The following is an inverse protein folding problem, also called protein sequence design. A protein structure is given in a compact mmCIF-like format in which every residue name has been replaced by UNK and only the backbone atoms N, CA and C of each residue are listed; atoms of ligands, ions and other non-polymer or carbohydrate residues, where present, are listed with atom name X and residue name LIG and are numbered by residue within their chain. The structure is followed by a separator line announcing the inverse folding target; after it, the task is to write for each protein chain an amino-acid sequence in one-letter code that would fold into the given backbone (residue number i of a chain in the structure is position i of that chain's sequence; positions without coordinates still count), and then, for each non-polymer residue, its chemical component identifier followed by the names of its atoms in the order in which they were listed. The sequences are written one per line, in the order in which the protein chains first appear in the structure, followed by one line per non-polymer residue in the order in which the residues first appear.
data_IF_827342407019
#
_entry.id   IF_827342407019
#
_cell.length_a   1.000
_cell.length_b   1.000
_cell.length_c   1.000
_cell.angle_alpha   90.00
_cell.angle_beta   90.00
_cell.angle_gamma   90.00
#
_symmetry.space_group_name_H-M   'P 1'
#
loop_
_entity.id
_entity.type
_entity.pdbx_description
1 polymer ?
#
# COMPACT_ATOMS: atom_id res chain seq x y z
N UNK A 1 -6.30 4.32 17.24
CA UNK A 1 -6.32 3.08 16.37
C UNK A 1 -6.95 1.75 16.90
N UNK A 2 -7.03 0.75 15.99
CA UNK A 2 -7.63 -0.78 16.37
C UNK A 2 -6.66 -1.13 17.01
N UNK A 3 -7.19 -1.88 18.16
CA UNK A 3 -6.26 -2.45 19.06
C UNK A 3 -6.20 -4.32 18.91
N UNK A 4 -6.52 -4.67 18.28
CA UNK A 4 -6.81 -6.36 17.55
C UNK A 4 -5.93 -6.84 16.66
N UNK A 5 -5.05 -7.53 16.94
CA UNK A 5 -4.26 -8.05 15.78
C UNK A 5 -3.64 -7.89 14.97
N UNK A 6 -3.21 -7.08 14.66
CA UNK A 6 -2.60 -5.57 13.65
C UNK A 6 -0.88 -6.86 12.94
N UNK A 7 -0.67 -6.04 11.92
CA UNK A 7 0.24 -6.73 11.05
C UNK A 7 2.13 -5.99 10.69
N UNK A 8 2.84 -6.28 10.79
CA UNK A 8 4.10 -5.45 10.40
C UNK A 8 4.47 -5.77 8.77
N UNK A 9 3.59 -6.59 7.50
CA UNK A 9 3.32 -7.11 6.63
C UNK A 9 2.35 -7.00 6.55
N UNK A 10 2.02 -6.35 4.99
CA UNK A 10 0.86 -5.81 3.92
C UNK A 10 1.12 -6.82 3.01
N UNK A 11 -0.03 -7.07 2.06
CA UNK A 11 0.36 -8.32 1.00
C UNK A 11 0.07 -6.98 -0.19
N UNK A 12 0.38 -7.51 -1.02
CA UNK A 12 0.27 -6.41 -2.38
C UNK A 12 -0.65 -6.16 -3.24
N UNK A 13 -1.09 -4.82 -3.05
CA UNK A 13 -2.50 -4.66 -3.52
C UNK A 13 -2.05 -3.56 -4.94
N UNK A 14 -1.40 -3.46 -5.58
CA UNK A 14 -0.85 -2.85 -6.78
C UNK A 14 -0.15 -1.71 -6.99
N UNK A 15 0.31 -1.67 -8.51
CA UNK A 15 0.81 -0.02 -8.12
C UNK A 15 0.87 1.44 -8.08
N UNK A 16 -0.63 1.75 -7.26
CA UNK A 16 -1.22 3.06 -6.78
C UNK A 16 -1.02 3.46 -8.06
N UNK A 17 -1.21 3.60 -8.85
CA UNK A 17 -1.74 4.44 -9.88
C UNK A 17 -2.97 4.23 -10.67
N UNK A 18 -3.54 5.31 -11.33
CA UNK A 18 -4.39 5.64 -12.21
C UNK A 18 -5.85 4.26 -11.64
N UNK A 19 -5.76 3.92 -11.19
CA UNK A 19 -6.79 2.92 -10.85
C UNK A 19 -7.67 3.20 -9.12
N UNK A 20 -9.07 2.55 -9.05
CA UNK A 20 -9.98 2.94 -8.41
C UNK A 20 -9.62 1.48 -7.67
N UNK A 21 -8.52 1.59 -6.56
CA UNK A 21 -8.65 0.07 -5.51
C UNK A 21 -9.39 0.09 -4.25
N UNK A 22 -10.57 -0.02 -5.01
CA UNK A 22 -12.15 -0.30 -4.53
C UNK A 22 -12.69 -1.56 -5.35
N UNK A 23 -12.09 -2.30 -4.83
CA UNK A 23 -13.07 -3.91 -4.34
C UNK A 23 -13.33 -4.28 -6.35
N UNK A 24 -12.91 -3.86 -7.11
CA UNK A 24 -12.75 -4.79 -8.52
C UNK A 24 -10.95 -4.99 -8.82
N UNK A 25 -11.16 -5.25 -9.75
CA UNK A 25 -9.55 -6.12 -10.45
C UNK A 25 -8.70 -5.04 -10.69
N UNK A 26 -7.55 -4.61 -9.39
CA UNK A 26 -6.56 -4.34 -10.00
C UNK A 26 -5.46 -4.69 -10.53
N UNK A 27 -4.30 -4.46 -10.60
CA UNK A 27 -2.99 -4.82 -11.29
C UNK A 27 -1.86 -5.53 -9.99
N UNK A 28 -2.51 -5.62 -8.72
CA UNK A 28 -1.51 -5.89 -7.97
C UNK A 28 -1.69 -7.67 -8.00
N UNK A 29 -1.70 -8.43 -6.75
CA UNK A 29 -1.90 -9.77 -6.56
C UNK A 29 -3.13 -10.02 -6.05
N UNK A 30 -3.23 -8.91 -4.64
CA UNK A 30 -4.53 -9.13 -3.38
C UNK A 30 -5.89 -8.00 -3.99
N UNK A 31 -7.30 -8.13 -4.33
CA UNK A 31 -7.86 -7.54 -4.34
C UNK A 31 -9.38 -7.98 -3.28
N UNK A 32 -10.62 -7.23 -3.70
CA UNK A 32 -12.07 -8.00 -3.07
C UNK A 32 -12.22 -9.01 -4.27
N UNK A 33 -12.47 -10.34 -3.85
CA UNK A 33 -12.88 -11.21 -5.06
C UNK A 33 -11.45 -11.74 -5.64
N UNK A 34 -10.22 -11.19 -5.42
CA UNK A 34 -9.27 -12.01 -6.33
C UNK A 34 -9.03 -13.41 -6.67
N UNK A 35 -9.16 -13.46 -7.22
CA UNK A 35 -8.64 -14.72 -8.37
C UNK A 35 -7.53 -15.16 -8.97
N UNK A 36 -6.41 -14.48 -8.55
CA UNK A 36 -5.02 -14.64 -9.29
C UNK A 36 -4.39 -15.57 -9.09
N UNK A 37 -4.02 -16.28 -9.72
CA UNK A 37 -3.13 -17.75 -9.83
C UNK A 37 -1.64 -17.78 -10.24
N UNK A 38 -0.81 -18.39 -10.00
CA UNK A 38 0.88 -18.11 -10.30
C UNK A 38 0.91 -17.95 -11.46
N UNK A 39 0.22 -18.73 -12.36
CA UNK A 39 0.43 -18.42 -13.52
C UNK A 39 0.02 -17.18 -14.39
N UNK A 40 -0.39 -16.03 -13.32
CA UNK A 40 -1.12 -14.84 -13.80
C UNK A 40 -0.13 -13.44 -13.56
N UNK A 41 1.30 -13.79 -13.19
CA UNK A 41 2.30 -13.50 -12.47
C UNK A 41 3.55 -13.50 -13.75
N UNK A 42 2.97 -12.83 -14.86
CA UNK A 42 4.10 -12.73 -16.01
C UNK A 42 4.93 -12.10 -16.13
N UNK A 43 5.36 -11.39 -15.52
CA UNK A 43 6.47 -10.21 -15.56
C UNK A 43 7.59 -11.28 -14.33
N UNK A 44 7.27 -12.27 -13.63
CA UNK A 44 8.17 -13.38 -13.22
C UNK A 44 8.18 -13.12 -11.70
N UNK A 45 8.11 -14.10 -11.24
CA UNK A 45 7.67 -14.19 -9.37
C UNK A 45 9.16 -13.56 -8.61
N UNK A 46 10.71 -13.33 -9.41
CA UNK A 46 11.58 -12.82 -8.52
C UNK A 46 11.21 -11.21 -8.98
N UNK A 47 10.52 -10.87 -9.52
CA UNK A 47 10.17 -9.11 -10.22
C UNK A 47 8.91 -9.04 -9.59
N UNK A 48 8.13 -9.43 -8.67
CA UNK A 48 6.77 -9.07 -8.13
C UNK A 48 6.83 -9.10 -6.85
N UNK A 49 6.84 -8.07 -6.28
CA UNK A 49 6.76 -7.95 -4.68
C UNK A 49 4.92 -8.72 -4.67
N UNK A 50 5.16 -9.76 -3.06
CA UNK A 50 4.27 -10.13 -2.61
C UNK A 50 3.50 -9.46 -1.17
N UNK A 51 4.82 -9.10 -0.33
CA UNK A 51 4.48 -8.37 0.84
C UNK A 51 5.17 -7.65 1.05
N UNK A 52 5.20 -6.20 1.66
CA UNK A 52 6.04 -5.13 1.86
C UNK A 52 5.59 -4.82 3.43
N UNK A 53 7.01 -4.47 4.34
CA UNK A 53 7.33 -4.07 5.27
C UNK A 53 6.03 -2.95 5.36
N UNK A 54 5.22 -2.85 7.00
CA UNK A 54 4.67 -1.72 7.73
C UNK A 54 4.91 -1.62 8.94
N UNK A 55 4.39 -0.43 9.51
CA UNK A 55 4.75 0.08 11.20
C UNK A 55 2.63 0.11 11.16
N UNK A 56 2.71 -0.39 12.34
CA UNK A 56 1.53 -0.24 12.87
C UNK A 56 0.97 1.16 12.71
N UNK A 57 -0.20 1.48 12.66
CA UNK A 57 -0.82 3.56 13.33
C UNK A 57 -0.77 3.50 14.48
N UNK A 58 -1.33 4.37 14.35
CA UNK A 58 -1.20 5.15 16.05
C UNK A 58 -2.59 5.06 16.70
N UNK A 59 -2.30 4.70 18.09
CA UNK A 59 -3.15 3.73 19.11
C UNK A 59 -3.97 5.19 19.64
N UNK A 60 -3.73 5.92 19.34
CA UNK A 60 -4.25 7.23 19.77
C UNK A 60 -5.63 8.10 19.04
N UNK A 61 -6.37 8.92 19.48
CA UNK A 61 -7.22 9.36 18.48
C UNK A 61 -6.98 9.79 17.53
N UNK A 62 -7.76 10.02 16.49
CA UNK A 62 -7.80 11.15 15.50
C UNK A 62 -7.60 12.25 15.83
N UNK A 63 -6.35 13.20 14.63
CA UNK A 63 -6.18 14.33 14.86
C UNK A 63 -6.60 14.65 13.70
N UNK A 64 -6.31 16.28 13.70
CA UNK A 64 -6.65 17.49 12.82
C UNK A 64 -5.40 17.96 11.98
N UNK A 65 -4.33 18.05 12.54
CA UNK A 65 -2.89 17.96 11.57
C UNK A 65 -2.34 16.57 11.71
N UNK A 66 -1.57 16.30 10.43
CA UNK A 66 -0.22 15.01 10.33
C UNK A 66 0.58 15.74 11.93
N UNK A 67 0.38 14.49 12.53
CA UNK A 67 1.81 14.42 13.58
C UNK A 67 2.70 13.46 13.00
N UNK A 68 2.68 12.36 12.44
CA UNK A 68 3.65 11.71 12.07
C UNK A 68 3.30 10.56 11.18
N UNK A 69 3.46 10.75 9.67
CA UNK A 69 2.99 10.30 8.41
C UNK A 69 3.36 8.55 8.49
N UNK A 70 4.20 7.91 8.84
CA UNK A 70 4.70 6.59 9.08
C UNK A 70 3.67 5.93 10.11
N UNK A 71 2.53 6.82 10.82
CA UNK A 71 1.62 5.94 11.65
C UNK A 71 0.40 6.45 11.52
N UNK A 72 0.14 7.97 11.04
CA UNK A 72 -1.36 8.07 10.66
C UNK A 72 -1.62 8.42 8.82
N UNK A 73 -3.17 7.88 8.66
CA UNK A 73 -3.10 7.83 7.66
C UNK A 73 -4.30 9.11 7.44
N UNK A 74 -4.14 9.62 6.15
CA UNK A 74 -4.82 11.22 5.84
C UNK A 74 -6.38 10.30 5.58
N UNK A 75 -7.15 10.85 6.12
CA UNK A 75 -9.21 10.65 6.11
C UNK A 75 -9.29 11.72 4.54
N UNK A 76 -9.93 10.91 3.63
CA UNK A 76 -10.75 12.03 2.88
C UNK A 76 -12.40 11.85 2.83
N UNK A 77 -13.07 12.90 2.16
CA UNK A 77 -14.27 12.44 1.96
C UNK A 77 -14.56 12.74 0.58
N UNK A 78 -16.06 12.75 -0.08
CA UNK A 78 -16.81 13.47 -0.49
C UNK A 78 -16.50 12.15 -2.29
N UNK A 79 -17.61 12.10 -2.87
CA UNK A 79 -18.12 10.99 -3.73
C UNK A 79 -18.73 9.96 -2.94
N UNK A 80 -18.74 8.78 -4.04
CA UNK A 80 -19.45 7.74 -2.79
C UNK A 80 -18.02 6.67 -2.91
N UNK A 81 -18.84 5.53 -2.57
CA UNK A 81 -17.62 4.06 -2.50
C UNK A 81 -16.79 3.93 -4.14
N UNK A 82 -15.13 3.62 -4.52
CA UNK A 82 -15.27 3.78 -5.42
C UNK A 82 -15.19 4.54 -6.87
N UNK A 83 -15.60 5.67 -5.98
CA UNK A 83 -15.84 7.01 -7.25
C UNK A 83 -14.60 8.20 -7.56
N UNK A 84 -13.49 7.31 -6.65
CA UNK A 84 -12.29 8.21 -7.14
C UNK A 84 -11.12 6.67 -7.51
N UNK A 85 -10.30 7.60 -8.73
CA UNK A 85 -8.94 6.97 -8.27
C UNK A 85 -8.13 7.03 -7.37
N UNK A 86 -6.52 6.58 -7.63
CA UNK A 86 -5.78 7.13 -6.45
C UNK A 86 -5.21 8.48 -6.60
N UNK A 87 -5.18 9.22 -7.70
CA UNK A 87 -4.60 10.68 -7.73
C UNK A 87 -5.36 11.54 -7.24
N UNK A 88 -7.11 11.33 -7.74
CA UNK A 88 -7.99 12.43 -7.25
C UNK A 88 -7.74 11.70 -5.47
N UNK A 89 -7.48 10.83 -4.97
CA UNK A 89 -8.01 10.74 -3.62
C UNK A 89 -6.35 10.96 -3.09
N UNK A 90 -5.07 11.14 -3.84
CA UNK A 90 -3.96 11.57 -3.10
C UNK A 90 -4.10 13.53 -3.19
N UNK A 91 -4.87 14.14 -4.08
CA UNK A 91 -5.20 15.39 -4.08
C UNK A 91 -6.36 16.14 -3.33
N UNK A 92 -7.21 15.14 -2.60
CA UNK A 92 -7.99 16.42 -1.61
C UNK A 92 -7.67 16.18 -0.36
N UNK A 93 -8.33 17.14 0.71
CA UNK A 93 -7.85 17.84 1.57
C UNK A 93 -8.53 16.59 2.80
N UNK A 94 -7.18 16.46 3.54
CA UNK A 94 -8.14 15.92 4.99
C UNK A 94 -8.86 16.00 5.94
N UNK A 95 -9.51 15.28 6.11
CA UNK A 95 -10.91 15.56 7.03
C UNK A 95 -10.54 15.59 9.00
N UNK A 96 -9.47 14.87 8.73
CA UNK A 96 -9.16 14.30 9.84
C UNK A 96 -7.48 13.07 9.29
N UNK A 97 -6.82 13.02 10.40
CA UNK A 97 -5.26 12.04 10.36
C UNK A 97 -6.29 10.59 11.35
N UNK A 98 -6.07 9.69 10.81
CA UNK A 98 -6.39 8.56 11.85
C UNK A 98 -5.25 7.59 11.85
N UNK A 99 -4.79 6.45 13.07
CA UNK A 99 -4.12 5.79 13.16
C UNK A 99 -4.21 4.23 13.08
N UNK A 100 -5.52 4.20 11.68
CA UNK A 100 -6.15 2.70 11.65
C UNK A 100 -5.04 1.76 11.07
N UNK A 101 -4.11 1.99 10.20
CA UNK A 101 -2.80 1.08 9.62
C UNK A 101 -2.70 -0.17 10.38
N UNK A 102 -2.75 -1.16 9.19
CA UNK A 102 -2.15 -2.74 9.98
C UNK A 102 -3.01 -2.77 10.84
N UNK A 103 -4.11 -2.39 11.33
CA UNK A 103 -4.88 -2.64 12.47
C UNK A 103 -5.28 -3.83 13.07
N UNK A 104 -5.47 -4.75 11.79
CA UNK A 104 -6.32 -6.17 11.72
C UNK A 104 -5.92 -6.86 10.75
N UNK A 105 -4.80 -8.22 10.88
CA UNK A 105 -4.74 -9.12 9.96
C UNK A 105 -5.60 -9.86 9.43
N UNK A 106 -6.51 -9.59 10.03
CA UNK A 106 -7.43 -10.53 9.57
C UNK A 106 -9.24 -9.73 9.07
N UNK A 107 -9.08 -8.40 8.82
CA UNK A 107 -10.15 -7.60 8.07
C UNK A 107 -9.75 -7.49 6.65
N UNK A 108 -10.76 -7.01 5.79
CA UNK A 108 -11.02 -7.04 4.82
C UNK A 108 -11.02 -5.31 4.34
N UNK A 109 -10.76 -4.36 5.45
CA UNK A 109 -10.25 -3.97 4.64
C UNK A 109 -8.86 -3.00 3.84
N UNK A 110 -8.61 -2.32 2.99
CA UNK A 110 -7.48 -2.30 2.53
C UNK A 110 -6.44 -1.21 3.32
N UNK A 111 -6.87 -0.51 4.13
CA UNK A 111 -5.76 0.18 4.77
C UNK A 111 -5.25 -0.94 6.23
N UNK A 112 -5.85 -1.76 6.07
CA UNK A 112 -5.11 -2.88 7.40
C UNK A 112 -4.43 -3.70 6.80
N UNK A 113 -4.19 -4.58 5.25
CA UNK A 113 -4.18 -5.24 4.76
C UNK A 113 -3.57 -5.10 3.23
N UNK A 114 -3.69 -4.13 2.85
CA UNK A 114 -2.98 -3.73 1.42
C UNK A 114 -1.65 -2.28 1.56
N UNK A 115 -1.15 -2.60 0.71
CA UNK A 115 0.46 -2.14 0.90
C UNK A 115 1.01 -1.72 -0.98
N UNK A 116 1.00 -0.57 -1.31
CA UNK A 116 0.88 -0.43 -2.83
C UNK A 116 2.15 0.17 -3.15
N UNK A 117 2.56 0.30 -4.52
CA UNK A 117 3.66 1.59 -5.14
C UNK A 117 3.54 2.68 -5.02
N UNK A 118 2.61 3.36 -4.65
CA UNK A 118 1.92 4.38 -4.85
C UNK A 118 3.10 5.58 -4.27
N UNK A 119 3.36 5.33 -3.12
CA UNK A 119 4.87 6.16 -2.19
C UNK A 119 5.85 5.46 -1.86
N UNK A 120 7.23 5.61 -2.18
CA UNK A 120 8.28 5.23 -1.42
C UNK A 120 7.93 4.40 -0.54
N UNK A 121 8.88 3.88 0.09
CA UNK A 121 9.31 3.16 1.34
C UNK A 121 9.27 4.51 2.25
N UNK A 122 9.11 4.64 3.52
CA UNK A 122 9.38 5.95 4.03
C UNK A 122 8.46 7.38 4.09
N UNK A 123 7.72 6.81 3.04
CA UNK A 123 7.54 8.63 2.36
C UNK A 123 6.76 9.71 3.19
N UNK A 124 7.44 10.97 3.24
CA UNK A 124 6.90 11.95 3.99
C UNK A 124 5.41 11.98 4.02
N UNK A 125 4.96 11.81 2.54
CA UNK A 125 3.32 11.84 3.01
C UNK A 125 2.31 10.70 3.72
N UNK A 126 1.36 11.29 4.20
CA UNK A 126 0.65 9.88 4.97
C UNK A 126 -0.27 9.21 3.57
N UNK A 127 -0.33 7.92 4.27
CA UNK A 127 -1.73 7.28 3.05
C UNK A 127 -2.65 7.35 3.11
N UNK A 128 -3.43 7.33 2.12
CA UNK A 128 -4.71 7.92 2.00
C UNK A 128 -5.92 7.11 2.16
N UNK A 129 -6.86 7.24 2.96
CA UNK A 129 -8.17 6.43 3.50
C UNK A 129 -9.42 7.29 2.76
N UNK A 130 -10.42 6.24 2.03
CA UNK A 130 -11.41 6.74 1.88
C UNK A 130 -12.01 5.76 2.14
N UNK A 131 -13.40 5.85 2.87
CA UNK A 131 -14.36 4.82 3.24
C UNK A 131 -13.80 3.66 3.55
N UNK A 132 -13.44 2.53 2.90
CA UNK A 132 -12.47 1.26 3.11
C UNK A 132 -11.36 1.16 2.40
N UNK A 133 -10.60 1.81 1.24
CA UNK A 133 -9.35 1.61 0.48
C UNK A 133 -8.89 2.94 0.90
N UNK A 134 -7.73 2.02 0.29
CA UNK A 134 -6.53 3.14 1.04
C UNK A 134 -5.47 3.09 -0.54
N UNK A 135 -4.52 4.31 -0.40
CA UNK A 135 -3.49 3.95 -0.94
C UNK A 135 -2.48 4.07 -0.09
N UNK A 136 -1.18 3.81 0.05
CA UNK A 136 -0.53 3.31 0.95
C UNK A 136 0.93 2.72 0.39
N UNK A 137 1.89 3.51 0.59
CA UNK A 137 3.42 3.30 0.50
C UNK A 137 3.95 1.15 1.78
N UNK A 138 5.16 1.38 1.81
CA UNK A 138 5.72 0.37 2.97
C UNK A 138 5.99 2.12 4.12
N UNK A 139 6.61 0.91 4.82
CA UNK A 139 6.65 1.95 6.20
C UNK A 139 7.49 0.95 7.00
N UNK A 140 8.73 1.66 7.26
CA UNK A 140 9.90 0.65 8.04
C UNK A 140 10.55 1.39 9.11
N UNK A 141 10.92 0.82 10.44
CA UNK A 141 12.14 1.45 10.85
C UNK A 141 13.56 1.77 10.77
N UNK A 142 13.37 1.19 10.12
CA UNK A 142 14.83 0.69 9.24
C UNK A 142 15.32 2.16 8.27
N UNK A 143 16.48 2.70 8.57
CA UNK A 143 16.97 4.24 7.45
C UNK A 143 17.38 3.60 6.73
N UNK A 144 16.71 4.52 5.15
CA UNK A 144 17.04 4.55 3.89
C UNK A 144 15.58 3.50 3.10
N UNK A 145 14.92 2.86 3.65
CA UNK A 145 14.14 1.75 3.06
C UNK A 145 13.22 0.96 4.06
N UNK A 146 13.16 -0.43 3.16
CA UNK A 146 11.93 -1.71 3.86
C UNK A 146 12.27 -2.53 3.21
N UNK A 147 12.20 -3.62 4.22
CA UNK A 147 12.13 -4.80 3.31
C UNK A 147 10.72 -5.21 2.61
N UNK A 148 11.25 -5.85 1.17
CA UNK A 148 10.20 -6.46 0.73
C UNK A 148 10.08 -7.77 0.85
N UNK A 149 9.03 -8.62 0.60
CA UNK A 149 9.20 -10.14 0.57
C UNK A 149 8.83 -10.32 -1.61
N UNK A 150 9.36 -11.12 -1.98
CA UNK A 150 8.90 -11.26 -3.54
C UNK A 150 8.17 -12.51 -3.53
N UNK A 151 7.40 -12.75 -4.49
CA UNK A 151 6.51 -13.90 -4.78
C UNK A 151 7.27 -15.13 -4.96
N UNK A 152 8.74 -15.24 -5.24
CA UNK A 152 9.87 -16.51 -5.25
C UNK A 152 10.30 -16.91 -3.99
N UNK A 153 9.44 -16.38 -2.91
CA UNK A 153 10.34 -16.04 -1.66
C UNK A 153 11.17 -15.47 -1.28
N UNK A 154 12.34 -14.75 -2.04
CA UNK A 154 13.62 -13.64 -1.77
C UNK A 154 12.94 -12.85 -1.10
N UNK A 155 13.90 -12.07 0.13
CA UNK A 155 13.66 -10.53 0.41
C UNK A 155 14.61 -9.51 0.19
N UNK A 156 14.51 -8.56 -0.25
CA UNK A 156 15.00 -7.73 -0.99
C UNK A 156 15.09 -6.41 0.08
N UNK A 157 15.65 -5.14 0.44
CA UNK A 157 15.46 -3.93 1.07
C UNK A 157 15.86 -3.16 -0.17
N UNK A 158 14.47 -2.60 -0.31
CA UNK A 158 14.12 -1.57 -1.32
C UNK A 158 14.62 -0.22 -0.87
N UNK A 159 15.29 0.97 -1.26
CA UNK A 159 15.72 2.04 -0.75
C UNK A 159 14.16 3.02 -0.87
N UNK A 160 14.18 3.81 -0.03
CA UNK A 160 13.69 5.02 0.14
C UNK A 160 13.48 6.09 -1.10
N UNK A 161 14.81 6.13 -1.94
CA UNK A 161 15.37 6.47 -3.12
C UNK A 161 14.77 5.99 -4.25
N UNK A 162 14.30 4.86 -4.26
CA UNK A 162 13.97 3.68 -5.38
C UNK A 162 12.97 5.05 -6.14
N UNK A 163 13.84 4.68 -7.75
CA UNK A 163 13.04 4.99 -8.83
C UNK A 163 11.24 4.72 -8.82
N UNK A 164 9.99 5.92 -8.73
CA UNK A 164 8.93 5.72 -8.50
C UNK A 164 8.41 4.88 -9.23
N UNK A 165 8.49 4.70 -10.90
CA UNK A 165 8.14 4.03 -11.64
C UNK A 165 8.77 2.53 -11.13
N UNK A 166 10.13 2.14 -11.05
CA UNK A 166 10.31 1.25 -10.50
C UNK A 166 10.01 0.43 -9.73
N UNK A 167 9.42 0.78 -8.69
CA UNK A 167 8.57 0.31 -7.53
C UNK A 167 7.05 0.00 -8.07
N UNK A 168 7.07 1.17 -8.75
CA UNK A 168 5.08 0.67 -9.24
C UNK A 168 4.90 -0.66 -10.19
N UNK A 169 6.25 -1.06 -10.87
CA UNK A 169 6.49 -2.05 -11.94
C UNK A 169 6.76 -3.32 -11.32
N UNK A 170 7.05 -3.36 -9.99
CA UNK A 170 7.33 -4.37 -8.85
C UNK A 170 5.86 -4.77 -8.56
N UNK A 171 5.24 -3.97 -7.72
CA UNK A 171 3.87 -3.76 -7.58
C UNK A 171 2.79 -4.61 -8.76
N UNK A 172 3.09 -4.69 -10.02
CA UNK A 172 2.16 -4.92 -11.06
C UNK A 172 2.77 -6.11 -11.26
N UNK A 173 1.92 -7.38 -11.62
CA UNK A 173 1.82 -8.53 -11.72
C UNK A 173 2.17 -8.66 -13.55
N UNK A 174 1.76 -7.86 -14.03
CA UNK A 174 1.68 -8.15 -15.70
C UNK A 174 1.27 -7.02 -16.36
N UNK A 175 2.44 -6.00 -15.83
CA UNK A 175 2.28 -5.23 -16.76
C UNK A 175 3.99 -5.20 -17.75
N UNK A 176 4.38 -6.77 -18.20
CA UNK A 176 5.19 -6.85 -19.34
C UNK A 176 6.94 -6.29 -18.79
N UNK A 177 7.29 -5.30 -18.34
CA UNK A 177 8.09 -4.57 -17.90
C UNK A 177 9.37 -5.71 -17.23
N UNK A 178 10.00 -5.99 -17.47
CA UNK A 178 11.54 -6.67 -16.95
C UNK A 178 12.23 -5.59 -16.41
N UNK A 179 12.34 -5.88 -14.88
CA UNK A 179 12.68 -4.82 -14.00
C UNK A 179 14.48 -5.16 -14.22
N UNK A 180 15.30 -4.54 -13.92
CA UNK A 180 16.92 -4.98 -13.73
C UNK A 180 16.87 -4.98 -12.23
N UNK A 181 18.11 -4.83 -11.87
CA UNK A 181 18.54 -4.80 -10.44
C UNK A 181 17.87 -3.06 -9.70
N UNK A 182 17.66 -3.39 -8.57
CA UNK A 182 17.06 -2.39 -7.61
C UNK A 182 17.18 -2.24 -6.33
#
# INVERSE_FOLDING_TARGET
GTVWAGTNYMVNGGSGENLSYCSSENDGLFWRGSSTRFRDITDGTSNTIFMAETLFGDRGPDTVFLLNADRQMKRVSGGGPCSADSDDLAGRTATRYEGGRAGGWIRNLGYNTLVHGYYPPNSPEPDVVHHGEVISGARSLHIGGANVLLCDGSVRFVSENVHLQTLRDLFGRADGRVIGEF
#
